data_IF_210276789418
#
_entry.id   IF_210276789418
#
_cell.length_a   1.000
_cell.length_b   1.000
_cell.length_c   1.000
_cell.angle_alpha   90.00
_cell.angle_beta   90.00
_cell.angle_gamma   90.00
#
_symmetry.space_group_name_H-M   'P 1'
#
loop_
_entity.id
_entity.type
_entity.pdbx_description
1 polymer ?
#
# COMPACT_ATOMS: atom_id res chain seq x y z
N UNK A 1 12.06 35.82 0.69
CA UNK A 1 11.61 35.63 -0.42
C UNK A 1 12.49 34.13 -0.85
N UNK A 2 13.40 33.87 -1.01
CA UNK A 2 14.14 32.67 -1.53
C UNK A 2 13.76 31.30 -0.63
N UNK A 3 13.88 32.05 1.00
CA UNK A 3 14.06 31.00 1.86
C UNK A 3 12.63 30.01 1.96
N UNK A 4 11.35 30.89 2.14
CA UNK A 4 10.58 29.81 1.69
C UNK A 4 9.91 29.42 0.49
N UNK A 5 10.68 29.58 -0.53
CA UNK A 5 10.62 28.94 -2.05
C UNK A 5 11.36 27.51 -1.89
N UNK A 6 12.17 27.70 -0.91
CA UNK A 6 13.42 26.31 -0.67
C UNK A 6 12.45 25.08 0.16
N UNK A 7 12.01 25.76 1.14
CA UNK A 7 11.11 25.05 2.08
C UNK A 7 10.15 24.04 1.40
N UNK A 8 9.33 25.25 0.63
CA UNK A 8 7.94 25.24 -0.44
C UNK A 8 8.91 23.82 -1.32
N UNK A 9 9.26 23.98 -2.44
CA UNK A 9 10.43 23.01 -3.22
C UNK A 9 10.32 21.83 -2.80
N UNK A 10 10.73 21.79 -1.42
CA UNK A 10 11.67 20.48 -0.61
C UNK A 10 10.43 19.32 -0.10
N UNK A 11 9.41 20.87 0.28
CA UNK A 11 8.28 19.75 0.99
C UNK A 11 7.44 19.10 -0.33
N UNK A 12 7.79 19.95 -1.35
CA UNK A 12 6.63 19.24 -3.29
C UNK A 12 7.54 18.02 -3.28
N UNK A 13 9.03 17.88 -3.57
CA UNK A 13 9.95 17.27 -3.44
C UNK A 13 9.91 15.52 -2.64
N UNK A 14 9.80 15.77 -1.36
CA UNK A 14 9.65 15.03 -0.40
C UNK A 14 8.37 14.06 -0.50
N UNK A 15 6.84 15.26 -0.97
CA UNK A 15 5.89 14.44 -1.21
C UNK A 15 5.72 13.71 -2.48
N UNK A 16 6.43 13.88 -3.73
CA UNK A 16 6.53 13.23 -4.66
C UNK A 16 6.81 12.15 -4.46
N UNK A 17 8.49 12.47 -3.81
CA UNK A 17 9.39 10.92 -3.26
C UNK A 17 8.52 9.84 -2.91
N UNK A 18 7.55 10.41 -1.65
CA UNK A 18 6.89 9.03 -0.92
C UNK A 18 5.76 8.77 -1.85
N UNK A 19 4.94 9.70 -2.50
CA UNK A 19 3.94 8.63 -3.24
C UNK A 19 4.86 8.01 -4.75
N UNK A 20 5.85 8.24 -4.52
CA UNK A 20 6.14 7.49 -5.70
C UNK A 20 6.83 5.58 -4.98
N UNK A 21 7.50 6.02 -3.72
CA UNK A 21 7.86 4.93 -3.24
C UNK A 21 6.52 3.61 -2.90
N UNK A 22 5.46 4.64 -2.40
CA UNK A 22 4.15 4.18 -2.16
C UNK A 22 3.67 3.43 -3.60
N UNK A 23 3.88 3.89 -4.90
CA UNK A 23 2.97 3.51 -5.95
C UNK A 23 3.75 2.27 -5.67
N UNK A 24 5.13 1.77 -5.66
CA UNK A 24 6.34 0.76 -6.47
C UNK A 24 5.65 0.08 -5.03
N UNK A 25 5.11 -0.06 -3.86
CA UNK A 25 4.75 -0.88 -2.85
C UNK A 25 3.07 -1.46 -3.41
N UNK A 26 2.41 -0.20 -3.96
CA UNK A 26 1.21 -0.70 -4.48
C UNK A 26 1.05 -1.62 -5.50
N UNK A 27 2.03 -0.94 -6.50
CA UNK A 27 2.37 -2.35 -7.78
C UNK A 27 3.01 -4.04 -7.25
N UNK A 28 3.95 -3.86 -6.09
CA UNK A 28 4.21 -4.91 -5.20
C UNK A 28 3.08 -5.90 -4.71
N UNK A 29 2.05 -5.16 -4.46
CA UNK A 29 1.56 -5.79 -3.17
C UNK A 29 0.24 -6.27 -3.96
N UNK A 30 -0.40 -5.62 -4.35
CA UNK A 30 -1.61 -5.58 -5.49
C UNK A 30 -1.57 -6.73 -5.91
N UNK A 31 -2.99 -7.57 -5.79
CA UNK A 31 -3.32 -8.67 -6.18
C UNK A 31 -3.65 -8.74 -7.54
N UNK A 32 -4.39 -7.78 -8.41
CA UNK A 32 -4.81 -7.72 -9.74
C UNK A 32 -4.41 -6.22 -10.10
N UNK A 33 -3.95 -6.82 -11.53
CA UNK A 33 -3.36 -5.66 -12.13
C UNK A 33 -4.25 -4.01 -12.73
N UNK A 34 -5.61 -4.25 -12.51
CA UNK A 34 -6.03 -3.45 -12.62
C UNK A 34 -6.48 -2.43 -11.19
N UNK A 35 -5.91 -2.74 -10.37
CA UNK A 35 -6.02 -2.48 -8.72
C UNK A 35 -4.83 -1.89 -8.35
N UNK A 36 -4.00 -2.32 -9.01
CA UNK A 36 -2.53 -2.15 -8.91
C UNK A 36 -1.82 -0.40 -9.85
N UNK A 37 -2.77 -0.63 -11.10
CA UNK A 37 -2.87 0.24 -11.58
C UNK A 37 -3.44 1.76 -11.21
N UNK A 38 -4.90 1.46 -10.41
CA UNK A 38 -5.17 2.52 -10.21
C UNK A 38 -4.41 3.37 -8.99
N UNK A 39 -3.72 2.06 -7.79
CA UNK A 39 -3.24 2.80 -6.95
C UNK A 39 -2.21 3.94 -7.82
N UNK A 40 -0.82 3.20 -8.46
CA UNK A 40 0.01 3.86 -9.08
C UNK A 40 -0.70 5.51 -9.93
N UNK A 41 -1.38 4.87 -10.56
CA UNK A 41 -1.82 6.46 -10.88
C UNK A 41 -2.77 7.27 -10.16
N UNK A 42 -3.43 6.95 -9.13
CA UNK A 42 -3.63 7.95 -7.66
C UNK A 42 -2.77 8.66 -7.16
N UNK A 43 -1.83 7.79 -6.68
CA UNK A 43 -0.28 7.95 -5.88
C UNK A 43 0.12 9.31 -6.60
N UNK A 44 0.59 9.46 -8.08
CA UNK A 44 1.10 10.01 -8.71
C UNK A 44 0.50 11.39 -9.13
N UNK A 45 -0.55 11.49 -9.26
CA UNK A 45 -1.88 12.19 -9.96
C UNK A 45 -1.92 13.56 -8.69
N UNK A 46 -2.13 12.46 -7.40
CA UNK A 46 -2.64 13.19 -6.38
C UNK A 46 -2.01 12.74 -5.17
N UNK A 47 -0.96 13.19 -4.97
CA UNK A 47 -0.19 12.95 -3.73
C UNK A 47 -0.55 12.72 -2.47
N UNK A 48 -1.57 14.35 -2.26
CA UNK A 48 -1.87 14.92 -0.67
C UNK A 48 -2.91 13.79 -0.68
N UNK A 49 -4.17 13.51 -1.48
CA UNK A 49 -4.91 12.65 -1.12
C UNK A 49 -4.58 11.28 -0.73
N UNK A 50 -3.74 11.06 -1.83
CA UNK A 50 -3.40 9.57 -2.70
C UNK A 50 -2.62 9.37 -1.36
N UNK A 51 -1.61 9.07 -0.62
CA UNK A 51 -0.74 8.86 0.21
C UNK A 51 -1.69 8.90 1.30
N UNK A 52 -2.58 9.40 2.33
CA UNK A 52 -3.28 9.20 3.25
C UNK A 52 -4.38 7.94 2.74
N UNK A 53 -4.76 8.04 1.83
CA UNK A 53 -6.08 6.94 1.46
C UNK A 53 -5.32 5.53 1.48
N UNK A 54 -3.72 5.99 0.78
CA UNK A 54 -2.69 4.45 0.37
C UNK A 54 -2.91 4.03 1.99
N UNK A 55 -2.52 4.97 2.84
CA UNK A 55 -1.94 4.34 4.28
C UNK A 55 -3.33 3.37 4.83
N UNK A 56 -4.60 3.96 4.62
CA UNK A 56 -5.56 3.56 5.33
C UNK A 56 -6.30 2.26 4.76
N UNK A 57 -6.09 2.56 3.36
CA UNK A 57 -6.67 1.48 2.32
C UNK A 57 -5.61 0.79 1.56
N UNK A 58 -4.72 0.85 1.09
CA UNK A 58 -3.87 -0.07 0.19
C UNK A 58 -3.17 -0.81 0.88
N UNK A 59 -3.07 -0.70 2.15
CA UNK A 59 -2.30 -1.50 3.23
C UNK A 59 -2.73 -2.69 3.87
N UNK A 60 -4.54 -3.00 3.66
CA UNK A 60 -5.18 -4.46 4.06
C UNK A 60 -4.73 -5.66 3.16
N UNK A 61 -3.71 -5.99 3.77
CA UNK A 61 -3.59 -7.47 4.09
C UNK A 61 -4.60 -8.12 4.97
N UNK A 62 -5.17 -8.74 4.94
CA UNK A 62 -5.99 -9.01 5.84
C UNK A 62 -5.54 -10.45 6.17
N UNK A 63 -4.64 -9.63 7.38
CA UNK A 63 -3.47 -10.52 8.47
C UNK A 63 -4.82 -11.63 9.25
N UNK A 64 -6.10 -11.49 9.09
CA UNK A 64 -6.83 -12.54 9.73
C UNK A 64 -6.69 -14.06 8.84
N UNK A 65 -6.49 -13.76 6.96
CA UNK A 65 -6.23 -14.79 6.42
C UNK A 65 -5.19 -15.97 6.75
N UNK A 66 -3.93 -15.22 6.75
CA UNK A 66 -3.48 -15.77 7.31
C UNK A 66 -3.35 -17.29 8.26
N UNK A 67 -4.49 -16.53 9.28
CA UNK A 67 -4.22 -16.94 10.47
C UNK A 67 -5.53 -18.25 10.33
N UNK A 68 -6.54 -17.99 9.35
CA UNK A 68 -8.02 -18.56 9.38
C UNK A 68 -7.03 -20.00 8.31
N UNK A 69 -6.24 -19.75 7.77
CA UNK A 69 -5.19 -21.02 6.35
C UNK A 69 -4.20 -21.80 7.51
N UNK A 70 -3.56 -21.32 8.91
CA UNK A 70 -3.16 -22.01 9.34
C UNK A 70 -4.11 -22.84 10.39
N UNK A 71 -5.06 -22.19 10.61
CA UNK A 71 -6.45 -22.95 11.36
C UNK A 71 -6.97 -24.07 10.83
N UNK A 72 -7.18 -24.04 9.16
CA UNK A 72 -7.97 -24.63 8.47
C UNK A 72 -6.92 -25.87 8.42
N UNK A 73 -5.55 -25.86 7.95
CA UNK A 73 -4.54 -26.61 7.65
C UNK A 73 -4.14 -27.60 9.55
N UNK A 74 -4.42 -26.62 10.61
CA UNK A 74 -4.32 -27.78 11.90
C UNK A 74 -5.65 -28.77 11.78
N UNK A 75 -6.90 -28.16 11.50
CA UNK A 75 -8.23 -28.73 11.67
C UNK A 75 -7.51 -29.85 10.36
N UNK A 76 -7.74 -29.61 9.33
CA UNK A 76 -7.30 -30.75 8.63
C UNK A 76 -6.02 -32.20 8.78
N UNK A 77 -5.04 -31.77 9.34
CA UNK A 77 -4.17 -32.84 10.34
C UNK A 77 -4.96 -33.24 11.12
N UNK A 78 -5.24 -32.67 12.07
CA UNK A 78 -6.06 -33.85 13.11
C UNK A 78 -6.88 -34.43 12.65
N UNK A 79 -7.22 -33.98 11.34
CA UNK A 79 -8.99 -34.89 11.06
C UNK A 79 -8.27 -36.16 10.17
N UNK A 80 -6.78 -36.16 9.68
CA UNK A 80 -5.99 -37.01 8.94
C UNK A 80 -5.31 -37.89 9.97
N UNK A 81 -5.08 -37.33 11.42
CA UNK A 81 -4.55 -38.39 12.56
C UNK A 81 -5.16 -38.82 12.92
N UNK A 82 -6.44 -38.95 13.08
CA UNK A 82 -7.46 -39.25 14.02
C UNK A 82 -8.39 -40.55 13.27
#
# INVERSE_FOLDING_TARGET
>A
MSFWVGVSSAAIFLLYATAVVFAVRAASTARTPQGAVGWVIFLILNPVLAIPSYLFLGHHRFRGYRIARQESERVVEALRLA
#
